data_IF_577128141912
#
_entry.id   IF_577128141912
#
_cell.length_a   1.000
_cell.length_b   1.000
_cell.length_c   1.000
_cell.angle_alpha   90.00
_cell.angle_beta   90.00
_cell.angle_gamma   90.00
#
_symmetry.space_group_name_H-M   'P 1'
#
loop_
_entity.id
_entity.type
_entity.pdbx_description
1 polymer ?
#
# COMPACT_ATOMS: atom_id res chain seq x y z
N UNK A 1 -1.15 -9.88 -23.97
CA UNK A 1 -1.09 -10.09 -22.63
C UNK A 1 -0.66 -8.89 -21.68
N UNK A 2 -1.14 -8.72 -20.30
CA UNK A 2 -1.13 -7.36 -19.62
C UNK A 2 -0.70 -8.05 -18.28
N UNK A 3 0.38 -7.15 -17.51
CA UNK A 3 0.73 -7.46 -16.06
C UNK A 3 -0.05 -6.14 -15.50
N UNK A 4 -1.13 -6.43 -14.16
CA UNK A 4 -1.32 -5.64 -13.61
C UNK A 4 -0.70 -5.91 -12.17
N UNK A 5 0.17 -4.09 -11.96
CA UNK A 5 0.67 -3.82 -10.90
C UNK A 5 0.49 -2.63 -10.15
N UNK A 6 -0.08 -3.04 -8.68
CA UNK A 6 -1.17 -2.24 -7.59
C UNK A 6 -0.45 -2.09 -6.40
N UNK A 7 -0.25 -0.89 -6.03
CA UNK A 7 0.56 -0.61 -4.59
C UNK A 7 -0.59 -0.41 -4.04
N UNK A 8 -1.29 -1.14 -2.59
CA UNK A 8 -2.30 -0.73 -2.03
C UNK A 8 -1.78 -0.56 -0.28
N UNK A 9 -2.24 -0.30 0.12
CA UNK A 9 -2.42 -0.25 1.98
C UNK A 9 -1.83 -1.54 2.53
N UNK A 10 -0.91 -2.24 2.99
CA UNK A 10 -0.66 -3.69 3.56
C UNK A 10 -2.40 -4.43 4.50
N UNK A 11 -2.67 -3.22 5.20
CA UNK A 11 -4.44 -3.96 6.09
C UNK A 11 -5.71 -4.31 4.33
N UNK A 12 -5.20 -3.97 3.33
CA UNK A 12 -6.13 -3.85 2.22
C UNK A 12 -5.71 -5.23 1.54
N UNK A 13 -4.86 -6.14 2.19
CA UNK A 13 -4.50 -7.25 0.95
C UNK A 13 -5.40 -8.40 1.08
N UNK A 14 -5.66 -9.01 2.19
CA UNK A 14 -6.76 -9.82 2.00
C UNK A 14 -8.47 -9.01 1.55
N UNK A 15 -8.96 -8.29 1.27
CA UNK A 15 -9.80 -7.42 0.98
C UNK A 15 -9.77 -7.90 -0.88
N UNK A 16 -8.76 -7.49 -1.39
CA UNK A 16 -8.32 -7.44 -2.90
C UNK A 16 -8.28 -9.08 -3.16
N UNK A 17 -7.62 -9.55 -2.13
CA UNK A 17 -7.19 -11.51 -2.70
C UNK A 17 -8.63 -12.06 -2.53
N UNK A 18 -9.70 -11.59 -2.22
CA UNK A 18 -11.01 -12.00 -2.18
C UNK A 18 -11.94 -11.53 -3.09
N UNK A 19 -11.57 -10.63 -4.00
CA UNK A 19 -12.03 -9.46 -4.60
C UNK A 19 -11.72 -9.68 -6.02
N UNK A 20 -10.51 -10.67 -6.23
CA UNK A 20 -10.22 -10.66 -7.38
C UNK A 20 -10.38 -12.64 -7.55
N UNK A 21 -10.19 -13.36 -6.70
CA UNK A 21 -10.92 -14.76 -6.35
C UNK A 21 -12.38 -14.62 -6.93
N UNK A 22 -13.29 -13.78 -5.97
CA UNK A 22 -14.41 -14.29 -7.20
C UNK A 22 -15.05 -13.55 -8.07
N UNK A 23 -13.50 -12.58 -8.99
CA UNK A 23 -13.81 -11.91 -10.14
C UNK A 23 -13.08 -13.42 -10.88
N UNK A 24 -12.72 -14.44 -10.61
CA UNK A 24 -11.99 -15.00 -11.22
C UNK A 24 -10.31 -15.61 -11.56
N UNK A 25 -10.26 -14.56 -10.57
CA UNK A 25 -8.44 -14.26 -10.66
C UNK A 25 -7.64 -15.00 -9.99
N UNK A 26 -7.21 -16.63 -9.67
CA UNK A 26 -5.94 -17.57 -9.11
C UNK A 26 -4.85 -17.50 -8.94
N UNK A 27 -4.22 -15.89 -9.39
CA UNK A 27 -3.13 -16.16 -9.03
C UNK A 27 -2.75 -14.26 -8.87
N UNK A 28 -1.73 -14.28 -8.07
CA UNK A 28 -1.58 -12.92 -7.92
C UNK A 28 -0.28 -13.35 -6.92
N UNK A 29 1.32 -12.20 -7.00
CA UNK A 29 2.23 -12.06 -6.33
C UNK A 29 2.04 -10.77 -5.95
N UNK A 30 2.82 -11.57 -4.67
CA UNK A 30 2.72 -10.42 -3.59
C UNK A 30 4.34 -10.26 -2.92
N UNK A 31 4.51 -8.59 -2.89
CA UNK A 31 5.60 -8.16 -2.36
C UNK A 31 5.93 -7.02 -1.45
N UNK A 32 6.40 -7.32 -0.68
CA UNK A 32 5.88 -5.94 0.22
C UNK A 32 7.45 -5.05 0.20
N UNK A 33 7.21 -3.70 0.32
CA UNK A 33 7.33 -2.44 -0.61
C UNK A 33 7.21 -1.36 0.59
N UNK A 34 8.33 -0.26 0.85
CA UNK A 34 8.22 0.78 1.07
C UNK A 34 8.06 1.86 0.36
N UNK A 35 6.96 2.25 0.17
CA UNK A 35 6.57 3.85 -0.09
C UNK A 35 6.46 5.16 0.25
N UNK A 36 7.51 5.58 -0.39
CA UNK A 36 7.64 7.35 -0.12
C UNK A 36 6.82 8.23 -1.30
N UNK A 37 5.53 8.90 -0.87
CA UNK A 37 4.52 9.89 -1.52
C UNK A 37 4.24 10.82 -0.59
N UNK A 38 3.20 11.33 -1.55
CA UNK A 38 2.79 12.74 -0.77
C UNK A 38 1.64 12.49 -0.14
N UNK A 39 1.48 10.71 1.02
CA UNK A 39 0.37 10.94 1.71
C UNK A 39 0.94 11.61 2.95
N UNK A 40 0.49 12.68 3.00
CA UNK A 40 0.90 13.63 4.44
C UNK A 40 0.94 12.64 5.63
N UNK A 41 2.60 11.95 6.09
CA UNK A 41 2.75 10.89 7.25
C UNK A 41 2.24 11.30 8.48
N UNK A 42 1.72 11.05 9.30
CA UNK A 42 1.96 11.77 10.42
C UNK A 42 3.22 12.56 11.06
N UNK A 43 2.77 13.76 11.13
CA UNK A 43 3.70 15.24 10.80
C UNK A 43 4.00 14.96 12.79
N UNK A 44 5.19 14.49 13.24
CA UNK A 44 5.27 14.99 14.66
C UNK A 44 5.77 16.40 14.70
N UNK A 45 5.12 16.79 14.99
CA UNK A 45 5.84 18.34 16.05
C UNK A 45 6.25 18.32 16.62
N UNK A 46 7.73 18.41 16.61
CA UNK A 46 8.77 18.46 17.91
C UNK A 46 9.17 20.01 17.72
N UNK A 47 8.58 20.44 19.06
CA UNK A 47 8.87 22.31 19.10
C UNK A 47 8.93 23.37 17.91
N UNK A 48 8.09 23.44 17.22
CA UNK A 48 7.89 23.77 15.98
C UNK A 48 8.55 23.77 14.78
N UNK A 49 8.84 22.84 14.84
CA UNK A 49 9.82 22.44 13.57
C UNK A 49 9.22 21.07 13.11
N UNK A 50 8.45 20.43 12.04
CA UNK A 50 8.32 19.46 11.17
C UNK A 50 8.87 18.53 10.86
N UNK A 51 9.56 17.58 12.16
CA UNK A 51 10.16 15.98 11.51
C UNK A 51 9.58 15.54 10.94
N UNK A 52 9.96 14.79 9.97
CA UNK A 52 9.93 14.22 8.99
C UNK A 52 10.14 12.60 9.52
N UNK A 53 9.76 12.18 10.54
CA UNK A 53 10.05 10.68 11.42
C UNK A 53 9.63 9.27 10.12
N UNK A 54 10.75 8.71 9.62
CA UNK A 54 10.24 7.42 8.67
C UNK A 54 9.77 6.73 9.27
#
# INVERSE_FOLDING_TARGET
MKLITAIIKPFKLEDVREALSDAGFQGITVTEVKGFGRQRGHTELYRGAEYVVD
#
